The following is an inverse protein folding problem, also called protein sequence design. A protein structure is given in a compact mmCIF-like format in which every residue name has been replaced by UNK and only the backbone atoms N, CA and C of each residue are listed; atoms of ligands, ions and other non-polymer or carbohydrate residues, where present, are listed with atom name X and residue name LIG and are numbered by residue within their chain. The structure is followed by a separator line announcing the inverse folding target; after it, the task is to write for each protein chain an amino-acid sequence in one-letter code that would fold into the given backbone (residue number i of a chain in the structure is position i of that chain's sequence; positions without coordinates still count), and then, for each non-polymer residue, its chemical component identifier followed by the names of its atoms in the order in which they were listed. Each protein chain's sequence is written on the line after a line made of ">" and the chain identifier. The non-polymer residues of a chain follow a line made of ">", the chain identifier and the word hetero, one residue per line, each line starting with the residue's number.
data_IF_735043188534
#
_entry.id   IF_735043188534
#
_cell.length_a   1.000
_cell.length_b   1.000
_cell.length_c   1.000
_cell.angle_alpha   90.00
_cell.angle_beta   90.00
_cell.angle_gamma   90.00
#
_symmetry.space_group_name_H-M   'P 1'
#
loop_
_entity.id
_entity.type
_entity.pdbx_description
1 polymer ?
#
# COMPACT_ATOMS: atom_id res chain seq x y z
N UNK A 1 23.81 1.40 -16.55
CA UNK A 1 22.91 1.98 -17.06
C UNK A 1 21.60 1.49 -17.62
N UNK A 2 20.73 0.79 -17.31
CA UNK A 2 19.33 0.22 -18.15
C UNK A 2 18.86 1.48 -19.05
N UNK A 3 18.55 2.72 -19.05
CA UNK A 3 18.12 3.34 -20.19
C UNK A 3 19.02 4.69 -20.24
N UNK A 4 19.23 4.62 -21.50
CA UNK A 4 20.28 5.72 -22.94
C UNK A 4 18.84 6.95 -22.59
N UNK A 5 18.91 7.89 -22.10
CA UNK A 5 18.57 8.99 -22.86
C UNK A 5 18.03 9.90 -21.12
N UNK A 6 17.06 11.34 -21.16
CA UNK A 6 17.47 12.13 -20.30
C UNK A 6 16.24 11.14 -18.96
N UNK A 7 17.31 11.67 -18.14
CA UNK A 7 16.57 10.57 -16.69
C UNK A 7 15.64 12.10 -15.54
N UNK A 8 15.20 11.78 -15.22
CA UNK A 8 14.60 12.90 -14.27
C UNK A 8 13.70 12.60 -13.34
N UNK A 9 14.35 12.14 -12.16
CA UNK A 9 13.30 11.70 -10.60
C UNK A 9 12.34 12.44 -10.44
N UNK A 10 11.22 11.93 -11.09
CA UNK A 10 9.87 12.23 -10.71
C UNK A 10 9.12 12.50 -9.49
N UNK A 11 8.84 13.62 -8.30
CA UNK A 11 8.56 14.00 -7.44
C UNK A 11 6.96 13.24 -7.73
N UNK A 12 6.25 13.18 -6.94
CA UNK A 12 4.56 13.16 -6.69
C UNK A 12 3.93 14.29 -7.50
N UNK A 13 3.94 15.26 -6.95
CA UNK A 13 3.63 16.83 -7.62
C UNK A 13 3.38 16.54 -9.52
N UNK A 14 4.96 16.14 -9.61
CA UNK A 14 5.33 16.36 -11.57
C UNK A 14 4.34 14.95 -11.86
N UNK A 15 3.61 14.00 -11.36
CA UNK A 15 3.06 12.84 -11.96
C UNK A 15 1.74 13.27 -11.56
N UNK A 16 0.92 13.83 -10.66
CA UNK A 16 0.19 13.92 -10.44
C UNK A 16 -0.53 15.33 -11.20
N UNK A 17 0.41 16.66 -11.74
CA UNK A 17 0.05 17.48 -12.41
C UNK A 17 0.06 16.96 -14.13
N UNK A 18 1.49 16.48 -14.28
CA UNK A 18 0.94 15.42 -15.22
C UNK A 18 1.50 16.60 -16.57
N UNK A 19 1.31 17.74 -16.46
CA UNK A 19 1.10 18.60 -17.64
C UNK A 19 2.46 18.58 -18.52
N UNK A 20 3.64 18.45 -17.64
CA UNK A 20 4.80 18.66 -18.25
C UNK A 20 4.87 17.24 -18.93
N UNK A 21 4.79 16.20 -18.85
CA UNK A 21 4.83 14.58 -19.68
C UNK A 21 3.87 14.87 -20.24
N UNK A 22 2.82 15.22 -20.72
CA UNK A 22 1.74 14.93 -21.50
C UNK A 22 2.23 16.21 -22.50
N UNK A 23 2.51 17.33 -22.23
CA UNK A 23 3.36 18.38 -23.60
C UNK A 23 4.60 17.91 -23.93
N UNK A 24 5.47 17.05 -23.12
CA UNK A 24 6.61 16.82 -23.88
C UNK A 24 6.20 15.04 -24.85
N UNK A 25 5.27 14.60 -24.15
CA UNK A 25 4.70 13.67 -25.57
C UNK A 25 4.25 13.80 -26.49
N UNK A 26 4.12 14.96 -26.79
CA UNK A 26 3.20 15.08 -28.01
C UNK A 26 4.55 15.59 -28.96
N UNK A 27 5.55 15.41 -28.79
CA UNK A 27 6.66 15.12 -29.76
C UNK A 27 7.74 14.42 -29.85
N UNK A 28 8.05 13.72 -28.35
CA UNK A 28 8.89 12.67 -27.87
C UNK A 28 8.40 11.64 -27.13
N UNK A 29 8.85 10.36 -27.04
CA UNK A 29 8.36 9.20 -26.27
C UNK A 29 8.62 9.63 -24.61
N UNK A 30 8.00 9.69 -23.71
CA UNK A 30 8.53 9.33 -22.54
C UNK A 30 7.60 8.74 -22.13
N UNK A 31 8.89 7.95 -20.98
CA UNK A 31 8.87 6.61 -20.56
C UNK A 31 8.49 7.34 -18.71
N UNK A 32 7.43 6.69 -18.49
CA UNK A 32 7.19 6.94 -16.68
C UNK A 32 7.82 5.58 -16.39
N UNK A 33 8.44 5.53 -15.42
CA UNK A 33 9.31 4.12 -14.65
C UNK A 33 8.53 4.81 -13.27
N UNK A 34 7.73 3.09 -12.63
CA UNK A 34 7.17 2.83 -11.44
C UNK A 34 7.83 1.57 -10.88
N UNK A 35 7.48 1.71 -9.83
CA UNK A 35 8.00 0.89 -8.80
C UNK A 35 6.63 -0.05 -9.01
N UNK A 36 7.02 -1.61 -9.35
CA UNK A 36 5.67 -2.29 -9.09
C UNK A 36 4.76 -2.06 -10.94
N UNK A 37 3.41 -2.59 -10.69
CA UNK A 37 2.70 -1.86 -11.51
C UNK A 37 2.32 -0.94 -11.43
N UNK A 38 2.03 0.08 -12.67
CA UNK A 38 2.23 1.27 -12.93
C UNK A 38 0.44 1.79 -12.48
N UNK A 39 -0.23 0.51 -12.32
CA UNK A 39 -1.82 1.50 -11.77
C UNK A 39 -2.19 0.55 -10.38
N UNK A 40 -1.58 -0.12 -9.53
CA UNK A 40 -1.73 -0.80 -8.49
C UNK A 40 -1.40 0.15 -7.38
N UNK A 41 -2.85 0.63 -6.77
CA UNK A 41 -2.53 1.51 -5.38
C UNK A 41 -1.79 3.06 -5.64
N UNK A 42 -2.33 3.89 -7.28
CA UNK A 42 -1.62 4.75 -7.40
C UNK A 42 -2.79 5.45 -7.91
N UNK A 43 -2.40 6.89 -8.76
CA UNK A 43 -3.12 8.00 -9.32
C UNK A 43 -2.45 7.80 -10.97
N UNK A 44 -1.75 7.09 -11.37
CA UNK A 44 -1.43 6.94 -12.53
C UNK A 44 -2.39 6.71 -13.93
N UNK A 45 -3.09 6.31 -13.53
CA UNK A 45 -4.49 6.18 -14.92
C UNK A 45 -5.11 7.62 -15.15
N UNK A 46 -4.99 8.15 -13.87
CA UNK A 46 -5.64 9.56 -14.35
C UNK A 46 -4.50 10.23 -15.48
N UNK A 47 -3.68 10.50 -15.44
CA UNK A 47 -2.85 10.53 -16.46
C UNK A 47 -2.44 9.85 -17.57
N UNK A 48 -2.91 8.58 -17.94
CA UNK A 48 -2.84 7.84 -18.70
C UNK A 48 -4.70 8.46 -19.81
N UNK A 49 -5.86 8.72 -18.88
CA UNK A 49 -6.65 9.22 -19.21
C UNK A 49 -6.83 10.61 -19.51
N UNK A 50 -5.99 11.47 -19.18
CA UNK A 50 -5.86 13.08 -20.10
C UNK A 50 -5.02 12.51 -21.01
N UNK A 51 -3.99 11.96 -21.28
CA UNK A 51 -3.02 11.53 -22.55
C UNK A 51 -3.93 11.14 -23.64
N UNK A 52 -4.80 9.96 -23.38
CA UNK A 52 -5.80 9.69 -24.27
C UNK A 52 -6.86 10.64 -24.56
N UNK A 53 -7.32 11.78 -23.78
CA UNK A 53 -8.20 13.11 -24.11
C UNK A 53 -7.70 13.57 -25.50
N UNK A 54 -6.22 13.77 -24.63
CA UNK A 54 -5.20 14.32 -26.25
C UNK A 54 -5.00 13.72 -27.02
N UNK A 55 -5.40 12.58 -27.00
CA UNK A 55 -5.00 11.51 -28.27
C UNK A 55 -3.48 11.39 -28.46
N UNK A 56 -2.66 11.27 -27.30
CA UNK A 56 -1.40 10.86 -27.29
C UNK A 56 -1.42 9.49 -27.33
N UNK A 57 -0.92 8.61 -27.81
CA UNK A 57 -0.91 6.96 -27.78
C UNK A 57 0.17 6.76 -26.64
N UNK A 58 -0.53 5.71 -25.69
CA UNK A 58 0.17 5.07 -24.53
C UNK A 58 0.13 3.92 -24.26
N UNK A 59 1.42 3.42 -24.16
CA UNK A 59 1.53 1.70 -23.94
C UNK A 59 2.16 1.53 -22.43
N UNK A 60 1.23 0.36 -21.74
CA UNK A 60 1.45 0.16 -20.37
C UNK A 60 2.43 -1.28 -20.38
N UNK A 61 3.29 -1.27 -19.91
CA UNK A 61 4.42 -2.30 -19.22
C UNK A 61 3.89 -2.99 -17.93
N UNK A 62 2.56 -3.91 -17.41
CA UNK A 62 2.87 -4.59 -16.44
C UNK A 62 4.03 -4.82 -16.00
N UNK A 63 3.72 -5.06 -13.87
CA UNK A 63 4.59 -5.57 -13.66
C UNK A 63 3.67 -6.43 -12.06
N UNK A 64 4.92 -7.14 -11.57
CA UNK A 64 4.56 -7.71 -10.08
C UNK A 64 4.32 -6.34 -8.93
N UNK A 65 3.30 -6.71 -8.31
CA UNK A 65 2.92 -5.72 -6.84
C UNK A 65 3.18 -6.61 -6.06
N UNK A 66 4.10 -5.46 -5.06
CA UNK A 66 4.00 -5.94 -3.75
C UNK A 66 2.72 -6.59 -2.64
N UNK A 67 1.69 -5.87 -3.47
CA UNK A 67 0.35 -6.02 -2.74
C UNK A 67 0.11 -7.70 -3.05
N UNK A 68 -0.26 -8.31 -4.36
CA UNK A 68 -0.10 -9.59 -4.44
C UNK A 68 0.75 -10.31 -3.80
N UNK A 69 1.75 -9.89 -4.14
CA UNK A 69 2.76 -10.76 -3.60
C UNK A 69 3.10 -11.09 -1.85
N UNK A 70 2.56 -9.42 -1.38
CA UNK A 70 2.67 -10.03 0.12
C UNK A 70 1.82 -11.14 0.79
N UNK A 71 0.44 -11.01 -0.16
CA UNK A 71 -0.68 -12.08 0.26
C UNK A 71 0.01 -13.28 0.20
N UNK A 72 0.46 -13.64 -1.08
CA UNK A 72 1.20 -14.84 -1.24
C UNK A 72 2.07 -15.82 -0.49
N UNK A 73 2.89 -14.43 -0.27
CA UNK A 73 4.16 -14.63 0.99
C UNK A 73 3.40 -15.13 2.48
N UNK A 74 2.38 -14.07 2.94
CA UNK A 74 1.47 -14.41 4.08
C UNK A 74 0.81 -16.19 4.28
N UNK A 75 0.91 -16.74 2.64
CA UNK A 75 0.16 -17.76 2.75
C UNK A 75 -1.27 -17.47 3.05
N UNK A 76 -1.90 -16.33 2.54
CA UNK A 76 -3.32 -15.68 2.38
C UNK A 76 -4.33 -15.90 0.89
N UNK A 77 -5.53 -16.24 1.04
CA UNK A 77 -5.82 -16.46 0.03
C UNK A 77 -6.22 -14.92 -0.93
N UNK A 78 -6.17 -14.66 -1.96
CA UNK A 78 -6.69 -13.09 -2.82
C UNK A 78 -8.06 -12.83 -2.78
N UNK A 79 -8.78 -14.23 -3.05
CA UNK A 79 -10.08 -14.18 -2.64
C UNK A 79 -10.75 -13.49 -1.71
N UNK A 80 -9.55 -13.81 -0.32
CA UNK A 80 -10.65 -13.30 1.14
C UNK A 80 -9.84 -12.17 1.73
N UNK A 81 -9.46 -11.20 0.11
CA UNK A 81 -8.94 -10.08 0.52
C UNK A 81 -9.85 -8.99 0.33
N UNK A 82 -10.54 -8.14 1.34
CA UNK A 82 -11.18 -6.95 1.38
C UNK A 82 -10.87 -5.63 0.42
N UNK A 83 -11.59 -4.72 1.03
CA UNK A 83 -11.29 -3.47 0.96
C UNK A 83 -9.49 -2.89 1.22
N UNK A 84 -8.72 -2.71 0.32
CA UNK A 84 -7.51 -2.37 0.47
C UNK A 84 -7.39 -0.99 1.26
N UNK A 85 -6.59 -1.00 2.06
CA UNK A 85 -6.50 1.14 2.80
C UNK A 85 -5.50 1.28 3.17
N UNK A 86 -4.87 2.47 2.41
CA UNK A 86 -3.72 3.18 3.92
C UNK A 86 -3.91 3.86 4.61
N UNK A 87 -3.27 3.64 6.15
CA UNK A 87 -3.17 4.68 6.92
C UNK A 87 -2.28 5.32 6.74
N UNK A 88 -2.56 6.81 7.08
CA UNK A 88 -1.30 7.74 7.74
C UNK A 88 -1.04 7.89 8.69
N UNK A 89 -0.20 8.67 8.95
CA UNK A 89 0.53 8.88 10.33
C UNK A 89 -0.63 9.90 11.30
N UNK A 90 -1.46 10.62 10.87
CA UNK A 90 -2.29 11.42 11.27
C UNK A 90 -3.45 11.10 11.68
N UNK A 91 -3.51 10.68 13.47
CA UNK A 91 -4.85 9.81 14.23
C UNK A 91 -5.65 9.94 13.16
N UNK A 92 -6.59 11.27 13.20
CA UNK A 92 -7.87 11.80 12.54
C UNK A 92 -8.20 10.63 11.22
N UNK A 93 -7.22 10.60 10.19
CA UNK A 93 -6.91 9.91 9.09
C UNK A 93 -7.28 8.57 9.56
N UNK A 94 -6.69 7.74 10.17
CA UNK A 94 -6.97 6.09 10.78
C UNK A 94 -8.78 6.16 11.06
N UNK A 95 -9.35 6.45 10.80
CA UNK A 95 -11.40 6.69 11.24
C UNK A 95 -11.35 6.00 9.46
N UNK A 96 -11.55 6.62 8.77
CA UNK A 96 -11.73 5.67 8.02
C UNK A 96 -11.40 4.81 7.40
N UNK A 97 -9.98 4.36 7.71
CA UNK A 97 -9.61 2.72 7.40
C UNK A 97 -9.97 1.89 8.56
N UNK A 98 -10.19 2.16 10.01
CA UNK A 98 -10.78 1.89 10.69
C UNK A 98 -12.36 0.81 10.46
N UNK A 99 -13.32 1.76 10.09
CA UNK A 99 -14.63 1.59 9.40
C UNK A 99 -14.34 0.64 8.16
N UNK A 100 -13.52 0.39 7.59
CA UNK A 100 -13.15 -0.28 6.50
C UNK A 100 -12.68 -1.56 6.49
N UNK A 101 -11.73 -2.20 7.85
CA UNK A 101 -11.33 -2.66 8.69
C UNK A 101 -12.55 -3.75 9.32
N UNK A 102 -13.43 -3.11 9.98
CA UNK A 102 -14.63 -3.45 10.55
C UNK A 102 -15.63 -4.46 9.72
N UNK A 103 -15.81 -3.64 8.05
CA UNK A 103 -16.76 -4.00 7.15
C UNK A 103 -15.99 -5.11 6.72
N UNK A 104 -14.89 -5.16 6.52
CA UNK A 104 -14.09 -6.76 5.88
C UNK A 104 -14.30 -7.47 7.07
N UNK A 105 -13.91 -7.50 8.31
CA UNK A 105 -14.05 -8.19 9.54
C UNK A 105 -15.44 -9.16 9.39
N UNK A 106 -15.74 -8.25 9.33
CA UNK A 106 -17.55 -8.65 9.25
C UNK A 106 -17.84 -9.26 8.60
N UNK A 107 -17.45 -9.45 7.06
CA UNK A 107 -17.65 -10.33 5.89
C UNK A 107 -16.59 -11.57 6.18
N UNK A 108 -15.76 -11.11 7.01
CA UNK A 108 -14.50 -12.57 7.28
C UNK A 108 -13.86 -12.05 6.41
N UNK A 109 -13.76 -11.31 5.57
CA UNK A 109 -12.63 -10.71 4.68
C UNK A 109 -11.29 -10.84 5.41
N UNK A 110 -9.45 -10.80 4.83
CA UNK A 110 -9.07 -10.22 5.30
C UNK A 110 -8.49 -8.47 5.08
N UNK A 111 -7.65 -7.63 5.32
CA UNK A 111 -7.59 -6.97 5.35
C UNK A 111 -6.03 -6.34 4.93
N UNK A 112 -5.65 -5.78 3.91
CA UNK A 112 -4.69 -5.22 3.55
C UNK A 112 -4.25 -3.45 3.41
N UNK A 113 -3.00 -3.17 4.37
CA UNK A 113 -3.34 -2.00 5.04
C UNK A 113 -2.03 -1.57 4.65
N UNK A 114 -1.69 -0.66 3.44
CA UNK A 114 -0.52 0.21 3.25
C UNK A 114 -0.28 1.31 4.20
N UNK A 115 0.88 1.31 4.09
CA UNK A 115 1.33 2.44 5.29
C UNK A 115 2.25 3.68 5.06
N UNK A 116 1.65 4.72 5.28
CA UNK A 116 2.15 6.00 4.53
C UNK A 116 3.32 6.25 4.48
N UNK A 117 4.15 6.61 2.95
CA UNK A 117 5.49 6.84 3.10
C UNK A 117 4.99 8.74 1.74
N UNK A 118 5.78 9.19 3.26
CA UNK A 118 5.77 10.91 3.13
C UNK A 118 7.66 10.89 2.27
N UNK A 119 7.33 11.23 0.96
CA UNK A 119 8.52 11.27 0.26
C UNK A 119 9.41 12.67 0.52
N UNK A 120 8.30 13.75 0.57
CA UNK A 120 9.08 15.41 0.89
C UNK A 120 10.36 15.32 2.27
N UNK A 121 9.44 14.26 3.32
CA UNK A 121 10.26 14.28 4.89
C UNK A 121 10.93 12.92 4.77
N UNK A 122 10.87 12.19 3.89
CA UNK A 122 11.70 11.06 3.71
C UNK A 122 10.98 9.89 4.74
N UNK A 123 9.83 9.87 4.49
CA UNK A 123 9.13 9.08 6.62
C UNK A 123 8.25 8.31 5.94
N UNK A 124 8.12 6.76 6.45
CA UNK A 124 7.40 5.83 6.70
C UNK A 124 6.95 5.62 7.68
N UNK A 125 5.93 5.49 7.70
CA UNK A 125 4.79 5.29 8.82
C UNK A 125 5.11 3.54 10.05
N UNK A 126 6.20 3.74 10.76
CA UNK A 126 6.04 2.37 11.54
C UNK A 126 5.25 1.58 12.12
N UNK A 127 4.77 0.55 11.40
CA UNK A 127 3.90 -0.68 11.57
C UNK A 127 3.30 -0.47 13.42
N UNK A 128 4.29 0.00 14.06
CA UNK A 128 3.59 -0.31 15.71
C UNK A 128 2.84 0.83 16.24
N UNK A 129 3.15 2.53 15.31
CA UNK A 129 2.59 3.57 15.17
C UNK A 129 1.05 3.24 14.34
N UNK A 130 1.21 2.57 13.76
CA UNK A 130 -0.35 2.16 12.97
C UNK A 130 -1.33 1.44 13.74
N UNK A 131 -0.26 0.38 14.43
CA UNK A 131 -1.38 -0.32 15.24
C UNK A 131 -1.42 0.24 16.59
N UNK A 132 -1.16 1.03 17.06
CA UNK A 132 -1.27 1.37 18.06
C UNK A 132 -2.20 2.86 18.03
N UNK A 133 -2.64 3.55 16.34
CA UNK A 133 -3.39 3.80 16.37
C UNK A 133 -5.10 3.30 15.88
N UNK A 134 -4.73 2.32 15.41
CA UNK A 134 -5.64 1.32 15.23
C UNK A 134 -6.54 1.07 16.60
N UNK A 135 -5.79 0.91 17.73
CA UNK A 135 -5.75 0.52 19.49
C UNK A 135 -7.19 1.63 19.69
N UNK A 136 -6.01 3.05 19.60
CA UNK A 136 -6.80 3.97 20.04
C UNK A 136 -7.91 4.57 19.44
N UNK A 137 -8.50 4.00 18.22
CA UNK A 137 -9.31 4.34 17.56
C UNK A 137 -10.82 3.80 18.13
N UNK A 138 -10.40 2.11 18.38
CA UNK A 138 -11.15 1.38 18.51
C UNK A 138 -11.62 1.51 20.11
N UNK A 139 -10.93 1.91 21.16
CA UNK A 139 -10.86 2.90 22.29
C UNK A 139 -12.11 3.77 22.51
N UNK A 140 -11.46 4.53 21.47
CA UNK A 140 -12.73 5.29 20.82
C UNK A 140 -14.30 5.26 20.32
N UNK A 141 -14.09 4.12 19.59
CA UNK A 141 -15.69 3.90 18.73
C UNK A 141 -16.31 2.66 19.38
N UNK A 142 -15.21 1.59 20.23
CA UNK A 142 -15.61 0.41 20.99
C UNK A 142 -17.01 -0.32 19.64
N UNK A 143 -16.33 -0.89 18.46
CA UNK A 143 -16.93 -1.64 18.00
C UNK A 143 -16.71 -3.15 18.13
N UNK A 144 -15.72 -3.36 18.92
CA UNK A 144 -15.13 -4.76 19.62
C UNK A 144 -14.55 -5.35 18.20
N UNK A 145 -13.87 -5.34 17.63
CA UNK A 145 -13.20 -5.97 16.41
C UNK A 145 -11.87 -5.95 16.42
N UNK A 146 -10.98 -5.17 17.01
CA UNK A 146 -9.87 -5.28 17.37
C UNK A 146 -9.11 -4.81 18.75
N UNK A 147 -8.11 -6.05 18.97
CA UNK A 147 -8.16 -5.91 20.36
C UNK A 147 -6.46 -5.93 20.54
N UNK A 148 -6.02 -6.25 21.40
CA UNK A 148 -4.76 -7.06 21.68
C UNK A 148 -4.35 -7.83 21.25
N UNK A 149 -5.30 -9.05 20.96
CA UNK A 149 -5.59 -10.38 20.81
C UNK A 149 -5.63 -10.37 19.70
N UNK A 150 -5.75 -9.29 18.68
CA UNK A 150 -6.29 -9.21 16.57
C UNK A 150 -4.67 -9.73 16.65
N UNK A 151 -5.26 -10.68 15.71
CA UNK A 151 -3.86 -11.63 14.66
C UNK A 151 -3.54 -10.63 13.27
N UNK A 152 -2.41 -10.50 13.06
CA UNK A 152 -2.22 -9.79 11.74
C UNK A 152 -0.79 -10.46 11.69
N UNK A 153 -0.11 -9.57 10.14
CA UNK A 153 0.72 -10.10 9.76
C UNK A 153 1.23 -8.69 9.12
N UNK A 154 2.72 -8.29 9.42
CA UNK A 154 3.18 -7.72 8.92
C UNK A 154 4.23 -7.95 7.71
N UNK A 155 4.21 -7.59 6.74
CA UNK A 155 5.23 -7.65 5.56
C UNK A 155 5.69 -7.00 5.53
N UNK A 156 7.45 -6.58 5.12
CA UNK A 156 8.62 -5.65 5.24
C UNK A 156 9.44 -6.04 3.92
N UNK A 157 9.65 -4.99 3.42
CA UNK A 157 10.32 -5.20 2.08
C UNK A 157 10.63 -6.41 0.96
N UNK A 158 9.08 -6.38 0.85
CA UNK A 158 8.81 -7.27 -0.43
C UNK A 158 9.14 -7.19 -1.27
N UNK A 159 10.18 -8.06 -2.13
CA UNK A 159 10.58 -8.70 -3.01
C UNK A 159 12.36 -8.27 -3.09
N UNK A 160 12.85 -8.23 -2.00
CA UNK A 160 14.27 -7.10 -1.47
C UNK A 160 14.74 -8.76 -0.80
N UNK A 161 15.88 -8.85 -0.83
CA UNK A 161 16.71 -9.90 -0.23
C UNK A 161 16.56 -9.78 1.48
N UNK A 162 16.05 -8.75 1.82
CA UNK A 162 15.96 -8.45 3.33
C UNK A 162 14.47 -8.53 3.72
N UNK A 163 13.59 -9.04 2.62
CA UNK A 163 12.09 -9.66 2.62
C UNK A 163 11.55 -10.14 4.70
N UNK A 164 10.57 -9.76 5.09
CA UNK A 164 10.18 -10.69 6.06
C UNK A 164 8.89 -10.04 5.83
N UNK A 165 8.37 -11.63 6.84
CA UNK A 165 7.07 -11.96 6.85
C UNK A 165 7.26 -12.32 8.24
N UNK A 166 6.31 -11.46 9.69
CA UNK A 166 6.20 -11.44 10.68
C UNK A 166 4.95 -11.65 10.88
N UNK A 167 4.41 -12.78 11.31
CA UNK A 167 2.55 -12.70 12.29
C UNK A 167 2.73 -12.93 13.72
N UNK A 168 1.32 -12.24 14.07
CA UNK A 168 1.44 -12.36 15.67
C UNK A 168 0.03 -11.88 16.27
N UNK A 169 -0.44 -11.78 17.08
CA UNK A 169 -1.24 -10.30 18.42
C UNK A 169 -0.43 -9.61 18.41
N UNK A 170 -1.68 -8.07 18.06
CA UNK A 170 -0.89 -7.07 18.18
C UNK A 170 0.11 -6.70 19.84
N UNK A 171 -0.01 -7.69 20.37
CA UNK A 171 0.21 -7.33 21.67
C UNK A 171 1.72 -7.68 21.67
N UNK A 172 2.26 -8.59 20.74
CA UNK A 172 4.03 -9.06 20.17
C UNK A 172 4.22 -8.06 18.99
N UNK A 173 3.46 -7.96 18.19
CA UNK A 173 3.90 -6.96 17.05
C UNK A 173 4.45 -5.60 17.49
N UNK A 174 3.50 -4.98 18.40
CA UNK A 174 4.07 -3.95 18.96
C UNK A 174 5.45 -3.84 19.88
N UNK A 175 6.18 -4.92 20.06
CA UNK A 175 7.44 -5.54 20.54
C UNK A 175 8.79 -5.69 19.58
N UNK A 176 7.77 -5.67 18.22
CA UNK A 176 9.12 -5.86 17.27
C UNK A 176 9.48 -5.06 16.56
N UNK A 177 10.89 -5.47 16.80
CA UNK A 177 11.53 -4.70 15.94
C UNK A 177 11.49 -5.25 14.11
N UNK A 178 10.72 -4.42 13.08
CA UNK A 178 10.68 -4.67 11.66
C UNK A 178 11.37 -4.87 10.90
N UNK A 179 12.74 -3.82 11.11
CA UNK A 179 13.71 -3.47 10.06
C UNK A 179 13.35 -2.54 9.56
N UNK A 180 14.48 -1.90 8.06
CA UNK A 180 13.96 -1.33 7.39
C UNK A 180 12.76 -0.98 6.56
N UNK A 181 11.95 -0.21 6.07
CA UNK A 181 10.98 -0.19 5.31
C UNK A 181 11.15 -0.12 3.35
N UNK A 182 10.19 -0.54 2.83
CA UNK A 182 8.24 -0.44 3.13
C UNK A 182 7.76 -1.46 4.00
N UNK A 183 6.77 -1.21 4.99
CA UNK A 183 6.11 -1.90 5.41
C UNK A 183 4.49 -2.02 4.97
N UNK A 184 4.06 -3.29 5.20
CA UNK A 184 2.39 -3.03 5.12
C UNK A 184 1.87 -4.40 6.43
N UNK A 185 1.17 -4.03 6.88
CA UNK A 185 0.40 -4.66 7.67
C UNK A 185 -1.33 -5.65 6.95
N UNK A 186 -1.44 -7.40 7.16
CA UNK A 186 -2.58 -7.55 7.17
C UNK A 186 -3.28 -8.23 8.41
N UNK A 187 -4.12 -7.68 8.57
CA UNK A 187 -5.41 -7.64 9.50
C UNK A 187 -6.10 -9.34 9.25
N UNK A 188 -6.20 -10.64 9.91
CA UNK A 188 -6.76 -11.54 9.50
C UNK A 188 -8.13 -11.53 9.74
N UNK A 189 -9.35 -11.61 8.87
CA UNK A 189 -9.95 -12.29 8.74
C UNK A 189 -10.72 -13.41 9.20
N UNK A 190 -11.39 -14.47 8.83
CA UNK A 190 -11.48 -15.81 9.37
C UNK A 190 -10.69 -16.50 8.28
N UNK A 191 -9.68 -17.06 8.56
CA UNK A 191 -9.00 -18.06 8.27
C UNK A 191 -9.90 -19.20 7.42
N UNK A 192 -9.29 -19.41 6.10
CA UNK A 192 -9.75 -20.96 5.38
C UNK A 192 -8.63 -22.23 5.74
N UNK A 193 -9.41 -22.94 6.04
CA UNK A 193 -8.25 -23.81 5.90
C UNK A 193 -7.40 -24.28 5.19
N UNK A 194 -6.85 -23.91 4.67
CA UNK A 194 -5.70 -23.83 3.44
C UNK A 194 -4.70 -22.47 3.68
N UNK A 195 -5.07 -21.52 5.03
CA UNK A 195 -4.52 -20.19 5.45
C UNK A 195 -3.93 -20.50 6.80
#
# INVERSE_FOLDING_TARGET
>A
NIVNGDFKIAKRWLVEDGQEILKTSKSSTVVLLSYGDPYVATTHIELRTRAKLEKIETKTIHSASAITSMIGEAGLQFYKIGRIMTIMNEKKSTMTPYGTIFKNLTEGLHSVILLEYNQDKNYFLDPKNAISNLLDIEREYKKDVLTNDTFAIVASRIGFETQKIISGKFSNLLKIDFGEPPHSIIITGKLHFTE
#
